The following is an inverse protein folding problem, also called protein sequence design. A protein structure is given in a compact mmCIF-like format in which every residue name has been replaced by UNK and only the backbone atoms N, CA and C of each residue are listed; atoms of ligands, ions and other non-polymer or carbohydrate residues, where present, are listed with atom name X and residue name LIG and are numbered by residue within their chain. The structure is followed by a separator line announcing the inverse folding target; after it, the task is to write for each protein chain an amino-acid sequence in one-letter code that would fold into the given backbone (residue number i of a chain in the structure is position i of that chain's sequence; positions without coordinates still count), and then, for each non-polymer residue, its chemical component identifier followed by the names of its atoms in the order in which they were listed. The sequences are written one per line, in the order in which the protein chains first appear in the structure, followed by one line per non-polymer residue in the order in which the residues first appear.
data_IF_581208008680
#
_entry.id   IF_581208008680
#
_cell.length_a   1.000
_cell.length_b   1.000
_cell.length_c   1.000
_cell.angle_alpha   90.00
_cell.angle_beta   90.00
_cell.angle_gamma   90.00
#
_symmetry.space_group_name_H-M   'P 1'
#
loop_
_entity.id
_entity.type
_entity.pdbx_description
1 polymer ?
#
# COMPACT_ATOMS: atom_id res chain seq x y z
N UNK A 1 -45.76 45.31 -30.64
CA UNK A 1 -45.76 44.00 -30.83
C UNK A 1 -44.95 43.74 -32.22
N UNK A 2 -44.16 42.62 -31.84
CA UNK A 2 -43.16 41.95 -33.09
C UNK A 2 -42.28 42.52 -33.83
N UNK A 3 -41.08 42.66 -33.86
CA UNK A 3 -39.94 41.48 -34.60
C UNK A 3 -40.51 41.53 -36.26
N UNK A 4 -39.38 41.47 -36.66
CA UNK A 4 -37.91 41.20 -36.70
C UNK A 4 -37.45 40.84 -37.87
N UNK A 5 -36.23 40.37 -38.37
CA UNK A 5 -35.52 39.62 -39.44
C UNK A 5 -34.79 40.36 -40.43
N UNK A 6 -33.84 40.40 -41.15
CA UNK A 6 -32.39 39.92 -41.14
C UNK A 6 -31.55 39.99 -42.48
N UNK A 7 -30.50 39.95 -41.86
CA UNK A 7 -29.20 39.49 -42.57
C UNK A 7 -28.68 40.21 -43.98
N UNK A 8 -27.65 40.57 -44.16
CA UNK A 8 -26.49 39.90 -45.11
C UNK A 8 -24.95 40.04 -44.86
N UNK A 9 -23.83 38.94 -44.20
CA UNK A 9 -22.78 38.86 -44.63
C UNK A 9 -21.50 39.74 -44.80
N UNK A 10 -20.63 39.36 -43.99
CA UNK A 10 -18.88 38.68 -44.47
C UNK A 10 -18.35 39.07 -45.25
N UNK A 11 -16.88 39.68 -44.80
CA UNK A 11 -15.80 39.03 -44.71
C UNK A 11 -14.36 39.50 -44.09
N UNK A 12 -13.60 38.39 -43.49
CA UNK A 12 -12.50 38.81 -42.76
C UNK A 12 -11.13 39.79 -43.14
N UNK A 13 -10.24 39.94 -41.89
CA UNK A 13 -8.86 39.17 -41.72
C UNK A 13 -8.25 39.80 -40.71
N UNK A 14 -7.64 38.47 -39.41
CA UNK A 14 -6.88 39.05 -38.80
C UNK A 14 -6.44 39.47 -37.61
N UNK A 15 -6.76 39.38 -36.69
CA UNK A 15 -6.54 40.41 -35.10
C UNK A 15 -5.77 38.93 -34.74
N UNK A 16 -4.41 39.50 -34.30
CA UNK A 16 -3.75 38.60 -33.73
C UNK A 16 -3.59 37.60 -32.57
N UNK A 17 -4.10 36.72 -32.26
CA UNK A 17 -3.82 36.26 -30.96
C UNK A 17 -2.78 36.28 -29.70
N UNK A 18 -2.60 37.12 -29.24
CA UNK A 18 -1.63 36.76 -28.23
C UNK A 18 -1.54 35.89 -27.22
N UNK A 19 -0.83 34.77 -27.88
CA UNK A 19 -0.76 33.07 -26.71
C UNK A 19 0.55 34.25 -25.88
N UNK A 20 -0.30 34.76 -24.14
CA UNK A 20 -0.21 34.97 -23.38
C UNK A 20 0.50 33.82 -22.78
N UNK A 21 1.66 32.56 -22.94
CA UNK A 21 1.79 31.56 -21.81
C UNK A 21 1.27 31.66 -20.64
N UNK A 22 0.55 30.67 -20.58
CA UNK A 22 0.16 30.10 -18.83
C UNK A 22 1.79 29.67 -18.81
N UNK A 23 2.32 30.97 -17.79
CA UNK A 23 3.30 30.11 -16.93
C UNK A 23 2.63 28.64 -16.14
N UNK A 24 3.46 27.34 -16.64
CA UNK A 24 3.08 26.50 -16.62
C UNK A 24 4.21 26.53 -15.61
N UNK A 25 3.78 26.83 -14.09
CA UNK A 25 4.04 26.43 -13.22
C UNK A 25 3.56 24.98 -12.67
N UNK A 26 4.45 24.24 -13.92
CA UNK A 26 4.80 22.56 -13.40
C UNK A 26 5.39 22.81 -11.48
N UNK A 27 4.56 22.82 -10.83
CA UNK A 27 4.45 22.36 -9.49
C UNK A 27 5.46 20.83 -9.51
N UNK A 28 6.73 20.73 -9.46
CA UNK A 28 7.55 20.04 -9.46
C UNK A 28 7.16 19.30 -8.34
N UNK A 29 5.97 18.22 -7.92
CA UNK A 29 6.07 17.21 -7.19
C UNK A 29 7.36 17.06 -6.24
N UNK A 30 7.61 17.96 -5.22
CA UNK A 30 8.78 17.53 -4.22
C UNK A 30 9.01 15.80 -4.07
N UNK A 31 9.66 15.50 -4.65
CA UNK A 31 10.03 14.08 -4.74
C UNK A 31 10.62 13.68 -3.47
N UNK A 32 9.53 13.56 -2.19
CA UNK A 32 9.83 12.98 -0.83
C UNK A 32 8.81 12.14 -1.08
N UNK A 33 8.19 11.22 -2.38
CA UNK A 33 6.67 10.99 -2.71
C UNK A 33 6.29 9.58 -1.77
N UNK A 34 5.01 9.67 -1.68
CA UNK A 34 4.22 8.62 -1.09
C UNK A 34 3.16 8.45 -2.42
N UNK A 35 2.66 7.54 -2.81
CA UNK A 35 1.36 7.44 -3.89
C UNK A 35 0.39 6.52 -2.93
N UNK A 36 -0.36 7.03 -3.22
CA UNK A 36 -1.89 6.27 -2.27
C UNK A 36 -2.48 5.25 -3.51
N UNK A 37 -2.63 3.84 -2.91
CA UNK A 37 -2.83 3.02 -3.56
C UNK A 37 -4.74 2.93 -3.18
N UNK A 38 -5.84 2.74 -4.19
CA UNK A 38 -6.83 2.29 -3.40
C UNK A 38 -7.31 0.78 -4.62
N UNK A 39 -7.67 0.23 -3.55
CA UNK A 39 -7.89 -1.04 -3.87
C UNK A 39 -9.59 -1.58 -4.83
N UNK A 40 -9.64 -1.70 -5.72
CA UNK A 40 -11.00 -1.14 -6.39
C UNK A 40 -12.21 -2.12 -5.77
N UNK A 41 -12.26 -3.39 -5.67
CA UNK A 41 -13.71 -3.78 -5.23
C UNK A 41 -13.89 -3.59 -3.37
N UNK A 42 -12.29 -4.09 -2.88
CA UNK A 42 -12.10 -4.56 -1.56
C UNK A 42 -12.22 -2.79 -0.71
N UNK A 43 -12.42 -1.74 -1.79
CA UNK A 43 -12.05 -0.27 -0.94
C UNK A 43 -11.32 0.28 -0.03
N UNK A 44 -10.62 -0.65 0.31
CA UNK A 44 -9.16 -0.13 1.34
C UNK A 44 -8.73 0.43 0.55
N UNK A 45 -7.63 1.87 1.30
CA UNK A 45 -6.42 2.38 0.62
C UNK A 45 -4.71 2.30 1.59
N UNK A 46 -4.04 2.61 0.96
CA UNK A 46 -2.56 2.30 1.77
C UNK A 46 -1.71 3.13 1.06
N UNK A 47 -0.84 4.28 1.86
CA UNK A 47 -0.20 4.93 1.15
C UNK A 47 1.28 4.17 1.43
N UNK A 48 2.08 4.50 0.01
CA UNK A 48 3.50 3.64 0.00
C UNK A 48 4.24 4.08 -1.00
N UNK A 49 5.48 4.38 -0.39
CA UNK A 49 6.54 4.98 -1.30
C UNK A 49 6.49 4.99 -2.52
N UNK A 50 6.53 6.24 -3.40
CA UNK A 50 6.26 6.34 -4.43
C UNK A 50 7.48 5.62 -5.86
N UNK A 51 8.33 5.36 -5.08
CA UNK A 51 9.60 4.52 -6.05
C UNK A 51 9.37 3.15 -5.83
N UNK A 52 8.53 2.48 -4.92
CA UNK A 52 8.12 1.20 -4.49
C UNK A 52 7.13 0.88 -6.04
N UNK A 53 7.34 -0.54 -6.44
CA UNK A 53 7.03 -1.53 -7.22
C UNK A 53 5.25 -1.89 -6.79
N UNK A 54 4.60 -1.37 -7.87
CA UNK A 54 3.23 -1.64 -7.07
C UNK A 54 2.92 -3.20 -7.93
N UNK A 55 2.58 -4.13 -7.84
CA UNK A 55 2.15 -5.25 -8.32
C UNK A 55 0.58 -5.70 -7.43
N UNK A 56 -0.77 -5.44 -8.27
CA UNK A 56 -1.79 -5.78 -8.17
C UNK A 56 -2.51 -7.43 -8.48
N UNK A 57 -2.98 -8.19 -7.37
CA UNK A 57 -3.20 -9.76 -7.71
C UNK A 57 -1.92 -10.66 -7.17
N UNK A 58 -1.64 -11.76 -6.76
CA UNK A 58 -1.02 -12.08 -5.98
C UNK A 58 -1.10 -14.13 -5.60
N UNK A 59 -0.27 -14.53 -5.42
CA UNK A 59 -0.35 -15.98 -4.79
C UNK A 59 -1.19 -15.80 -3.24
N UNK A 60 -1.71 -16.61 -3.36
CA UNK A 60 -2.34 -17.29 -1.70
C UNK A 60 -2.98 -16.23 -1.25
N UNK A 61 -4.24 -15.36 -1.69
CA UNK A 61 -4.98 -14.04 -1.62
C UNK A 61 -4.12 -12.89 -0.98
N UNK A 62 -3.25 -12.30 -1.51
CA UNK A 62 -2.69 -11.14 -1.86
C UNK A 62 -2.92 -10.60 -2.65
N UNK A 63 -3.59 -9.12 -2.42
CA UNK A 63 -4.72 -8.35 -3.36
C UNK A 63 -3.41 -7.96 -3.90
N UNK A 64 -2.11 -6.74 -3.17
CA UNK A 64 -1.78 -6.28 -3.46
C UNK A 64 0.20 -6.57 -3.27
N UNK A 65 1.25 -6.35 -3.78
CA UNK A 65 1.81 -6.36 -3.20
C UNK A 65 2.99 -4.68 -3.44
N UNK A 66 3.92 -4.56 -2.50
CA UNK A 66 4.72 -3.55 -2.60
C UNK A 66 5.93 -3.79 -2.84
N UNK A 67 6.99 -3.75 -3.70
CA UNK A 67 8.20 -4.03 -3.63
C UNK A 67 9.06 -2.83 -3.85
N UNK A 68 10.12 -2.85 -2.89
CA UNK A 68 11.32 -1.69 -2.62
C UNK A 68 12.32 -1.53 -3.91
N UNK A 69 12.65 -0.48 -4.23
CA UNK A 69 13.63 0.08 -4.98
C UNK A 69 15.01 -0.52 -4.96
N UNK A 70 15.60 -1.31 -3.74
CA UNK A 70 16.68 -1.76 -3.21
C UNK A 70 17.32 -2.47 -4.34
N UNK A 71 18.93 -2.02 -4.44
CA UNK A 71 19.61 -2.89 -5.19
C UNK A 71 19.72 -4.31 -4.70
N UNK A 72 18.96 -4.84 -3.29
CA UNK A 72 19.38 -6.02 -2.56
C UNK A 72 19.29 -7.58 -3.63
N UNK A 73 19.48 -8.41 -3.62
CA UNK A 73 19.31 -9.78 -4.51
C UNK A 73 17.77 -9.60 -3.83
N UNK A 74 17.61 -9.57 -2.45
CA UNK A 74 15.74 -9.44 -2.16
C UNK A 74 15.07 -7.97 -2.03
N UNK A 75 14.28 -8.05 -2.80
CA UNK A 75 13.48 -6.54 -2.58
C UNK A 75 12.48 -7.07 -1.60
N UNK A 76 12.58 -6.09 -0.27
CA UNK A 76 11.90 -5.42 1.14
C UNK A 76 10.51 -5.49 0.54
N UNK A 77 9.58 -5.92 0.69
CA UNK A 77 8.04 -6.04 0.52
C UNK A 77 7.34 -6.18 1.61
N UNK A 78 5.97 -5.00 1.17
CA UNK A 78 4.43 -5.13 1.81
C UNK A 78 3.87 -5.71 1.11
N UNK A 79 2.77 -6.65 1.65
CA UNK A 79 1.60 -7.50 1.04
C UNK A 79 0.63 -7.01 2.05
N UNK A 80 -0.30 -7.06 1.58
CA UNK A 80 -1.69 -7.28 2.09
C UNK A 80 -2.68 -8.26 1.39
N UNK A 81 -3.15 -9.31 2.61
CA UNK A 81 -3.93 -9.97 1.95
C UNK A 81 -5.21 -9.61 2.76
N UNK A 82 -6.36 -9.88 1.76
CA UNK A 82 -7.92 -10.17 2.24
C UNK A 82 -8.14 -11.35 2.52
N UNK A 83 -9.21 -11.90 3.27
CA UNK A 83 -10.04 -13.30 3.20
C UNK A 83 -11.05 -12.95 4.23
N UNK A 84 -11.91 -13.75 4.04
CA UNK A 84 -13.37 -13.66 4.68
C UNK A 84 -13.17 -14.86 5.47
N UNK A 85 -13.48 -14.88 6.82
CA UNK A 85 -12.96 -15.76 7.68
C UNK A 85 -14.12 -15.28 9.08
N UNK A 86 -15.76 -15.67 9.13
CA UNK A 86 -16.08 -14.88 10.21
C UNK A 86 -16.26 -15.71 11.63
N UNK A 87 -15.53 -16.94 11.25
CA UNK A 87 -15.86 -17.94 12.41
C UNK A 87 -14.44 -17.71 13.87
N UNK A 88 -13.69 -17.00 13.48
CA UNK A 88 -12.55 -16.44 14.17
C UNK A 88 -12.03 -15.03 14.83
N UNK A 89 -11.92 -15.28 16.03
CA UNK A 89 -11.50 -14.16 16.90
C UNK A 89 -10.14 -13.84 16.17
N UNK A 90 -9.84 -12.22 16.33
CA UNK A 90 -8.55 -11.95 16.51
C UNK A 90 -7.29 -12.49 17.14
N UNK A 91 -7.46 -13.22 18.09
CA UNK A 91 -6.51 -13.28 18.73
C UNK A 91 -5.88 -14.62 18.16
N UNK A 92 -6.76 -15.75 17.80
CA UNK A 92 -7.09 -17.07 17.27
C UNK A 92 -6.65 -16.95 15.65
N UNK A 93 -6.79 -15.65 15.14
CA UNK A 93 -6.54 -15.62 13.73
C UNK A 93 -5.28 -15.41 14.20
N UNK A 94 -4.24 -14.44 14.57
CA UNK A 94 -2.57 -14.34 14.58
C UNK A 94 -2.14 -15.48 15.13
N UNK A 95 -2.69 -16.80 16.04
CA UNK A 95 -2.08 -17.63 16.38
C UNK A 95 -1.96 -18.80 15.34
N UNK A 96 -3.00 -18.19 14.50
CA UNK A 96 -3.14 -19.62 13.37
C UNK A 96 -1.72 -18.93 12.61
N UNK A 97 -2.12 -17.77 12.15
CA UNK A 97 -0.83 -16.96 11.60
C UNK A 97 0.26 -17.20 11.96
N UNK A 98 0.55 -17.29 12.69
CA UNK A 98 1.73 -17.27 13.66
C UNK A 98 2.42 -18.87 13.68
N UNK A 99 1.20 -19.78 13.61
CA UNK A 99 1.08 -21.51 13.48
C UNK A 99 1.91 -21.80 11.65
N UNK A 100 1.03 -21.07 11.44
CA UNK A 100 1.31 -21.18 9.39
C UNK A 100 2.90 -20.92 9.31
N UNK A 101 3.56 -19.40 10.09
CA UNK A 101 4.61 -19.26 9.48
C UNK A 101 5.59 -20.07 9.96
N UNK A 102 5.37 -20.82 11.15
CA UNK A 102 6.15 -22.05 11.36
C UNK A 102 6.47 -23.13 10.50
N UNK A 103 5.13 -23.21 9.84
CA UNK A 103 5.62 -24.20 8.96
C UNK A 103 6.39 -24.04 7.87
N UNK A 104 5.79 -22.96 7.17
CA UNK A 104 5.94 -21.91 5.76
C UNK A 104 7.43 -21.90 5.91
N UNK A 105 8.05 -20.96 7.03
CA UNK A 105 8.95 -20.46 6.82
C UNK A 105 10.90 -21.35 7.67
N UNK A 106 11.38 -21.54 7.06
CA UNK A 106 12.64 -22.40 7.75
C UNK A 106 13.24 -21.32 8.75
N UNK A 107 13.71 -22.38 9.84
CA UNK A 107 14.10 -21.43 11.23
C UNK A 107 12.65 -20.15 11.95
N UNK A 108 11.65 -20.48 11.49
CA UNK A 108 11.11 -19.30 11.98
C UNK A 108 11.05 -19.43 13.38
N UNK A 109 11.09 -17.84 14.01
CA UNK A 109 10.75 -17.87 15.41
C UNK A 109 9.83 -16.31 15.29
N UNK A 110 8.84 -16.70 16.46
CA UNK A 110 8.24 -15.49 16.47
C UNK A 110 8.55 -14.81 18.15
N UNK A 111 9.09 -13.80 17.57
CA UNK A 111 10.28 -12.85 18.28
C UNK A 111 9.14 -11.79 18.97
N UNK A 112 7.93 -11.11 18.89
CA UNK A 112 6.56 -10.82 19.57
C UNK A 112 5.35 -10.74 19.33
N UNK A 113 4.49 -10.90 19.82
CA UNK A 113 2.72 -10.68 19.79
C UNK A 113 2.43 -9.37 20.09
N UNK A 114 2.02 -8.42 19.92
CA UNK A 114 1.48 -7.59 20.73
C UNK A 114 0.36 -6.77 20.09
N UNK A 115 -0.83 -5.85 20.94
CA UNK A 115 -1.81 -5.31 20.58
C UNK A 115 -1.09 -4.44 19.68
N UNK A 116 -2.12 -3.75 18.52
CA UNK A 116 -1.48 -2.67 17.44
C UNK A 116 -2.46 -2.24 17.14
N UNK A 117 -2.48 -1.78 15.66
CA UNK A 117 -3.13 -1.28 14.96
C UNK A 117 -3.14 -1.49 13.55
N UNK A 118 -3.83 -1.29 12.42
CA UNK A 118 -3.89 -1.28 11.32
C UNK A 118 -4.73 0.42 10.67
N UNK A 119 -4.40 1.66 10.26
CA UNK A 119 -5.05 2.04 10.56
C UNK A 119 -5.86 2.80 11.80
N UNK A 120 -6.54 3.04 11.97
CA UNK A 120 -7.38 3.08 13.01
C UNK A 120 -8.16 1.92 13.91
N UNK A 121 -7.85 1.15 13.45
CA UNK A 121 -8.37 -0.11 13.95
C UNK A 121 -7.45 -1.21 14.49
N UNK A 122 -8.34 -1.79 15.45
CA UNK A 122 -7.32 -2.49 16.57
C UNK A 122 -6.95 -3.99 15.76
N UNK A 123 -5.80 -4.25 15.95
CA UNK A 123 -5.04 -5.26 15.66
C UNK A 123 -4.14 -6.03 16.30
N UNK A 124 -3.52 -7.17 15.57
CA UNK A 124 -2.40 -7.58 16.40
C UNK A 124 -1.19 -7.25 15.11
N UNK A 125 -0.10 -7.27 16.01
CA UNK A 125 1.08 -7.09 15.17
C UNK A 125 2.18 -8.15 15.91
N UNK A 126 2.68 -9.29 14.67
CA UNK A 126 3.68 -10.25 15.01
C UNK A 126 4.79 -9.41 14.72
N UNK A 127 5.91 -10.07 15.52
CA UNK A 127 7.21 -9.66 14.45
C UNK A 127 7.65 -10.95 14.45
N UNK A 128 8.59 -11.53 13.81
CA UNK A 128 9.50 -12.88 14.06
C UNK A 128 10.43 -12.78 12.76
N UNK A 129 11.56 -13.53 13.12
CA UNK A 129 13.03 -14.08 11.85
C UNK A 129 12.63 -15.50 11.58
N UNK A 130 13.33 -15.79 10.44
CA UNK A 130 13.21 -16.95 9.71
C UNK A 130 14.69 -16.92 9.00
N UNK A 131 15.14 -18.04 8.11
CA UNK A 131 16.37 -18.29 7.66
C UNK A 131 15.77 -18.49 6.00
N UNK A 132 16.49 -17.43 5.42
CA UNK A 132 16.54 -17.75 3.65
C UNK A 132 17.88 -17.81 3.26
N UNK A 133 17.86 -18.49 2.48
CA UNK A 133 19.18 -18.47 1.17
C UNK A 133 20.27 -17.55 1.49
N UNK A 134 20.05 -16.14 1.31
CA UNK A 134 20.77 -14.80 1.42
C UNK A 134 20.99 -14.59 2.77
N UNK A 135 20.32 -15.41 3.70
CA UNK A 135 20.45 -14.92 5.04
C UNK A 135 19.45 -14.91 5.53
N UNK A 136 19.31 -14.07 7.00
CA UNK A 136 17.96 -14.08 7.92
C UNK A 136 17.31 -12.71 7.48
N UNK A 137 15.94 -13.00 7.18
CA UNK A 137 14.92 -12.28 7.13
C UNK A 137 13.74 -11.95 8.45
N UNK A 138 13.33 -10.49 8.45
CA UNK A 138 12.67 -9.96 9.86
C UNK A 138 11.24 -10.32 8.83
N UNK A 139 10.15 -10.45 9.81
CA UNK A 139 9.09 -10.70 9.36
C UNK A 139 7.85 -10.02 9.84
N UNK A 140 7.21 -8.90 9.90
CA UNK A 140 6.31 -8.42 10.19
C UNK A 140 4.64 -8.26 9.90
N UNK A 141 4.03 -9.07 10.23
CA UNK A 141 2.23 -9.07 10.34
C UNK A 141 1.39 -8.48 11.31
N UNK A 142 0.18 -7.19 10.45
CA UNK A 142 -0.26 -6.45 11.19
C UNK A 142 -1.49 -6.87 10.66
N UNK A 143 -2.39 -7.72 11.73
CA UNK A 143 -3.81 -8.73 10.89
C UNK A 143 -4.90 -7.20 12.33
N UNK A 144 -5.93 -7.66 11.15
CA UNK A 144 -7.19 -6.52 11.55
C UNK A 144 -8.08 -7.73 11.31
N UNK A 145 -9.55 -7.43 11.97
CA UNK A 145 -10.77 -8.36 11.49
C UNK A 145 -11.46 -6.93 11.19
N UNK A 146 -12.24 -5.75 10.22
CA UNK A 146 -12.95 -5.17 9.79
C UNK A 146 -14.13 -5.47 9.25
N UNK A 147 -15.34 -5.35 9.74
CA UNK A 147 -16.52 -6.06 8.99
C UNK A 147 -16.81 -7.23 8.31
N UNK A 148 -16.10 -8.16 9.25
CA UNK A 148 -16.07 -9.35 8.97
C UNK A 148 -14.86 -10.35 7.96
N UNK A 149 -13.73 -8.88 7.52
CA UNK A 149 -12.71 -9.45 6.59
C UNK A 149 -11.78 -9.36 7.97
N UNK A 150 -10.84 -10.16 7.07
CA UNK A 150 -9.68 -10.36 7.65
C UNK A 150 -8.68 -9.62 6.82
N UNK A 151 -7.73 -8.69 7.42
CA UNK A 151 -6.67 -7.74 6.20
C UNK A 151 -5.47 -8.17 7.40
N UNK A 152 -4.78 -8.63 6.20
CA UNK A 152 -3.26 -8.97 6.98
C UNK A 152 -2.41 -7.75 6.02
N UNK A 153 -1.60 -7.52 6.63
CA UNK A 153 -0.68 -6.82 6.53
C UNK A 153 0.45 -7.13 6.37
N UNK A 154 1.44 -7.92 5.67
CA UNK A 154 2.48 -8.53 5.97
C UNK A 154 4.07 -7.47 5.28
N UNK A 155 5.20 -7.27 5.91
CA UNK A 155 6.11 -6.60 5.63
C UNK A 155 7.10 -7.68 5.95
N UNK A 156 8.15 -7.94 4.91
CA UNK A 156 9.23 -8.94 5.09
C UNK A 156 10.40 -7.88 4.59
N UNK A 157 11.73 -8.21 5.18
CA UNK A 157 13.08 -7.27 4.88
C UNK A 157 14.09 -8.35 5.22
N UNK A 158 15.51 -7.96 4.17
CA UNK A 158 16.91 -8.11 5.00
C UNK A 158 16.86 -8.22 6.50
N UNK A 159 17.45 -8.82 7.53
CA UNK A 159 17.68 -8.83 9.13
C UNK A 159 18.26 -7.33 9.54
N UNK A 160 19.12 -7.15 8.93
CA UNK A 160 20.02 -5.95 8.78
C UNK A 160 19.52 -4.38 8.53
N UNK A 161 18.17 -4.52 7.79
CA UNK A 161 17.74 -3.64 7.23
C UNK A 161 16.30 -3.25 8.19
N UNK A 162 15.65 -4.02 8.75
CA UNK A 162 14.64 -3.52 9.48
C UNK A 162 14.57 -2.43 9.92
N UNK A 163 15.68 -2.17 10.62
CA UNK A 163 15.60 -0.53 10.99
C UNK A 163 15.53 0.83 10.30
N UNK A 164 15.98 0.89 9.17
CA UNK A 164 16.01 1.55 7.83
C UNK A 164 14.46 1.43 7.30
N UNK A 165 13.71 0.44 7.35
CA UNK A 165 12.27 0.57 6.90
C UNK A 165 10.83 0.86 7.86
N UNK A 166 11.62 0.89 9.48
CA UNK A 166 10.63 1.00 10.48
C UNK A 166 9.77 2.17 10.09
N UNK A 167 10.24 3.84 10.09
CA UNK A 167 9.35 4.86 9.10
C UNK A 167 8.69 4.46 8.60
N UNK A 168 9.09 3.86 7.35
CA UNK A 168 7.97 3.82 6.19
C UNK A 168 7.01 2.88 6.34
N UNK A 169 7.37 1.64 6.92
CA UNK A 169 6.20 0.14 7.19
C UNK A 169 5.12 1.40 8.41
N UNK A 170 5.79 1.73 9.30
CA UNK A 170 4.81 2.29 9.89
C UNK A 170 3.90 3.48 9.65
N UNK A 171 4.59 4.28 8.54
CA UNK A 171 3.62 4.94 8.01
C UNK A 171 2.62 4.05 6.79
N UNK A 172 2.96 3.09 6.25
CA UNK A 172 2.08 2.54 5.51
C UNK A 172 1.00 1.75 6.09
N UNK A 173 1.26 0.99 7.31
CA UNK A 173 0.38 0.78 8.11
C UNK A 173 -0.64 2.03 8.91
N UNK A 174 -0.25 3.08 9.40
CA UNK A 174 -0.98 4.28 9.93
C UNK A 174 -2.08 4.68 8.52
N UNK A 175 -1.36 4.48 7.73
CA UNK A 175 -2.40 4.71 6.19
C UNK A 175 -3.24 4.15 5.80
N UNK A 176 -3.47 3.09 6.26
CA UNK A 176 -4.54 2.01 5.96
C UNK A 176 -5.74 2.75 6.14
N UNK A 177 -6.66 2.84 5.62
CA UNK A 177 -8.23 2.92 5.32
C UNK A 177 -9.53 2.63 4.37
N UNK A 178 -10.40 2.19 5.16
CA UNK A 178 -11.83 2.03 4.36
C UNK A 178 -12.53 2.48 4.11
#
# INVERSE_FOLDING_TARGET
MVKSRQVYQTWSLIGLIILSLASCDQILPRMTGYKNYTHPSLRFQVHYPAKWTLIEGGSFGTQVQFLSDSPSIFLANANIAVNRNPNLSLEALADLSAKQLTILLPNYELETKAIGTLGKHKAVDLRGVYDAAEGKRKIRSVIAIINEMQYVFTFTCEAQDEHSYAKTINKMIDSFSL
#
